data_IF_603581483761
#
_entry.id   IF_603581483761
#
_cell.length_a   1.000
_cell.length_b   1.000
_cell.length_c   1.000
_cell.angle_alpha   90.00
_cell.angle_beta   90.00
_cell.angle_gamma   90.00
#
_symmetry.space_group_name_H-M   'P 1'
#
loop_
_entity.id
_entity.type
_entity.pdbx_description
1 polymer ?
#
# COMPACT_ATOMS: atom_id res chain seq x y z
N UNK A 1 -0.88 -17.09 -2.75
CA UNK A 1 -1.37 -18.20 -2.06
C UNK A 1 -1.07 -18.26 -0.85
N UNK A 2 -1.60 -18.66 0.36
CA UNK A 2 -2.07 -19.05 1.13
C UNK A 2 -2.11 -20.58 0.97
N UNK A 3 -1.01 -21.33 1.29
CA UNK A 3 -0.36 -22.68 0.80
C UNK A 3 -1.51 -23.61 1.35
N UNK A 4 -2.20 -24.63 0.80
CA UNK A 4 -3.09 -25.67 0.63
C UNK A 4 -4.61 -24.91 0.32
N UNK A 5 -4.74 -23.60 0.26
CA UNK A 5 -6.51 -23.25 -0.29
C UNK A 5 -6.48 -23.47 -1.87
N UNK A 6 -7.84 -23.86 -2.14
CA UNK A 6 -8.08 -23.76 -3.51
C UNK A 6 -8.60 -21.76 -3.82
N UNK A 7 -8.28 -21.51 -5.32
CA UNK A 7 -8.64 -19.69 -4.91
C UNK A 7 -9.80 -19.79 -4.89
N UNK A 8 -10.80 -19.95 -4.73
CA UNK A 8 -12.31 -20.00 -4.34
C UNK A 8 -12.28 -19.85 -2.84
N UNK A 9 -12.01 -20.64 -1.94
CA UNK A 9 -11.45 -21.02 -0.31
C UNK A 9 -10.41 -19.09 -0.37
N UNK A 10 -10.03 -18.91 -0.91
CA UNK A 10 -8.41 -18.05 -0.82
C UNK A 10 -9.42 -16.51 -0.75
N UNK A 11 -10.37 -16.36 -1.51
CA UNK A 11 -11.24 -15.06 -1.75
C UNK A 11 -12.57 -15.05 -0.88
N UNK A 12 -12.92 -16.51 -0.64
CA UNK A 12 -14.19 -16.47 0.45
C UNK A 12 -13.74 -15.75 1.75
N UNK A 13 -12.74 -16.90 2.04
CA UNK A 13 -12.11 -16.61 3.52
C UNK A 13 -11.55 -14.41 3.52
N UNK A 14 -10.79 -14.10 2.69
CA UNK A 14 -10.87 -12.85 2.54
C UNK A 14 -12.41 -12.13 3.12
N UNK A 15 -12.93 -12.69 1.60
CA UNK A 15 -13.84 -11.55 2.39
C UNK A 15 -15.32 -11.67 3.42
N UNK A 16 -14.98 -12.75 4.09
CA UNK A 16 -15.40 -13.67 5.16
C UNK A 16 -15.05 -12.65 6.53
N UNK A 17 -13.47 -12.72 6.22
CA UNK A 17 -12.50 -11.92 7.17
C UNK A 17 -12.95 -10.35 7.46
N UNK A 18 -13.13 -9.75 5.95
CA UNK A 18 -13.63 -8.31 5.80
C UNK A 18 -15.04 -7.79 6.57
N UNK A 19 -15.83 -9.05 6.05
CA UNK A 19 -17.23 -9.25 6.57
C UNK A 19 -17.10 -8.52 8.53
N UNK A 20 -16.46 -10.15 8.78
CA UNK A 20 -16.14 -9.92 10.71
C UNK A 20 -15.90 -8.25 10.81
N UNK A 21 -14.78 -7.90 10.41
CA UNK A 21 -13.93 -6.17 10.85
C UNK A 21 -15.06 -5.53 10.49
N UNK A 22 -15.30 -5.52 9.12
CA UNK A 22 -16.79 -4.36 9.45
C UNK A 22 -17.90 -4.40 9.90
N UNK A 23 -18.23 -6.02 10.64
CA UNK A 23 -19.54 -6.12 11.70
C UNK A 23 -18.64 -5.46 13.04
N UNK A 24 -17.27 -5.87 13.16
CA UNK A 24 -16.79 -5.43 14.39
C UNK A 24 -15.98 -3.85 14.69
N UNK A 25 -16.19 -3.36 13.91
CA UNK A 25 -15.89 -1.86 13.05
C UNK A 25 -17.49 -1.06 13.48
N UNK A 26 -18.72 -1.86 12.99
CA UNK A 26 -19.88 -1.31 13.55
C UNK A 26 -20.34 -1.29 14.86
N UNK A 27 -20.10 -2.01 15.17
CA UNK A 27 -20.11 -2.54 16.84
C UNK A 27 -19.32 -1.90 17.53
N UNK A 28 -18.17 -1.17 17.23
CA UNK A 28 -17.04 -0.28 17.66
C UNK A 28 -17.28 1.06 17.81
N UNK A 29 -18.43 1.56 17.06
CA UNK A 29 -19.07 2.82 16.84
C UNK A 29 -18.76 3.51 16.08
N UNK A 30 -17.82 2.86 14.81
CA UNK A 30 -17.78 3.01 13.21
C UNK A 30 -17.58 4.45 13.31
N UNK A 31 -17.45 5.29 12.42
CA UNK A 31 -17.10 6.28 11.51
C UNK A 31 -18.68 7.09 12.27
N UNK A 32 -19.90 6.73 12.45
CA UNK A 32 -20.88 7.77 11.97
C UNK A 32 -21.75 7.48 13.00
N UNK A 33 -21.26 6.64 14.22
CA UNK A 33 -21.87 6.35 15.61
C UNK A 33 -21.73 7.74 16.69
N UNK A 34 -22.43 8.52 16.87
CA UNK A 34 -22.83 9.76 17.77
C UNK A 34 -22.11 9.47 19.35
N UNK A 35 -22.44 8.16 19.36
CA UNK A 35 -21.82 7.62 20.97
C UNK A 35 -20.25 7.12 20.89
N UNK A 36 -19.88 7.81 21.16
CA UNK A 36 -18.17 8.00 21.46
C UNK A 36 -17.47 6.76 20.98
N UNK A 37 -17.13 6.34 19.70
CA UNK A 37 -16.33 4.84 19.71
C UNK A 37 -15.46 4.49 21.15
N UNK A 38 -15.42 3.27 21.17
CA UNK A 38 -14.33 2.80 22.31
C UNK A 38 -12.94 3.16 21.69
N UNK A 39 -12.62 4.09 22.47
CA UNK A 39 -11.32 4.80 21.73
C UNK A 39 -10.18 3.82 20.98
N UNK A 40 -10.16 2.98 21.94
CA UNK A 40 -8.93 1.96 22.02
C UNK A 40 -9.27 0.52 20.98
N UNK A 41 -10.43 0.36 20.46
CA UNK A 41 -10.50 -0.71 19.74
C UNK A 41 -10.81 -0.23 18.05
N UNK A 42 -11.30 0.66 17.86
CA UNK A 42 -11.43 1.57 16.38
C UNK A 42 -9.94 1.30 15.79
N UNK A 43 -9.11 1.83 16.10
CA UNK A 43 -7.92 2.01 15.09
C UNK A 43 -7.24 0.72 14.98
N UNK A 44 -7.24 -0.07 15.88
CA UNK A 44 -6.73 -1.62 15.72
C UNK A 44 -7.81 -2.55 14.48
N UNK A 45 -8.96 -2.17 14.64
CA UNK A 45 -9.87 -2.37 13.27
C UNK A 45 -10.02 -1.94 12.36
N UNK A 46 -9.77 -0.66 12.24
CA UNK A 46 -9.86 0.07 11.06
C UNK A 46 -8.20 -0.45 10.08
N UNK A 47 -7.06 -0.93 10.98
CA UNK A 47 -5.90 -1.10 10.60
C UNK A 47 -6.24 -2.64 9.97
N UNK A 48 -6.72 -3.29 10.86
CA UNK A 48 -7.05 -4.68 9.80
C UNK A 48 -7.77 -4.88 8.92
N UNK A 49 -8.92 -4.09 8.71
CA UNK A 49 -9.74 -3.75 7.88
C UNK A 49 -9.09 -3.29 6.73
N UNK A 50 -8.06 -2.59 6.31
CA UNK A 50 -7.13 -2.24 5.45
C UNK A 50 -5.87 -3.03 5.30
N UNK A 51 -5.83 -3.89 6.22
CA UNK A 51 -4.42 -5.18 5.80
C UNK A 51 -5.01 -6.11 4.93
N UNK A 52 -6.58 -6.37 5.49
CA UNK A 52 -7.33 -7.50 4.59
C UNK A 52 -7.84 -7.13 3.15
N UNK A 53 -7.86 -5.80 2.76
CA UNK A 53 -8.63 -5.25 1.72
C UNK A 53 -6.79 -5.26 0.94
N UNK A 54 -6.17 -4.90 1.39
CA UNK A 54 -4.60 -5.31 0.71
C UNK A 54 -4.90 -6.47 0.17
N UNK A 55 -4.60 -7.44 1.21
CA UNK A 55 -4.59 -9.24 0.88
C UNK A 55 -5.19 -9.70 -0.07
N UNK A 56 -6.82 -8.80 -0.52
CA UNK A 56 -7.36 -9.17 -1.15
C UNK A 56 -7.37 -8.98 -2.59
N UNK A 57 -6.94 -7.68 -2.58
CA UNK A 57 -6.30 -7.08 -3.70
C UNK A 57 -4.76 -7.96 -4.43
N UNK A 58 -3.79 -8.70 -3.83
CA UNK A 58 -2.73 -9.09 -4.01
C UNK A 58 -3.19 -11.03 -4.37
N UNK A 59 -4.64 -10.72 -3.83
CA UNK A 59 -4.88 -12.55 -4.42
C UNK A 59 -6.01 -11.98 -5.84
N UNK A 60 -6.57 -11.12 -5.62
CA UNK A 60 -7.07 -10.56 -7.11
C UNK A 60 -5.70 -10.43 -8.20
N UNK A 61 -5.29 -9.87 -7.99
CA UNK A 61 -4.37 -9.53 -9.21
C UNK A 61 -3.38 -10.95 -9.70
N UNK A 62 -2.95 -12.03 -8.46
CA UNK A 62 -2.13 -13.17 -8.58
C UNK A 62 -3.15 -14.31 -9.69
N UNK A 63 -4.45 -14.02 -9.10
CA UNK A 63 -5.59 -14.69 -9.98
C UNK A 63 -5.89 -14.42 -11.30
N UNK A 64 -5.73 -12.86 -11.49
CA UNK A 64 -5.50 -12.37 -13.17
C UNK A 64 -4.67 -13.33 -13.72
N UNK A 65 -2.95 -13.10 -13.39
CA UNK A 65 -2.29 -13.93 -13.73
C UNK A 65 -2.71 -15.46 -13.96
N UNK A 66 -3.28 -16.32 -13.27
CA UNK A 66 -3.42 -17.36 -13.48
C UNK A 66 -4.81 -17.46 -14.21
N UNK A 67 -5.60 -16.79 -14.64
CA UNK A 67 -6.49 -17.01 -15.39
C UNK A 67 -5.39 -16.76 -16.80
N UNK A 68 -4.67 -16.07 -16.72
CA UNK A 68 -4.16 -15.79 -18.57
C UNK A 68 -3.42 -17.53 -18.37
N UNK A 69 -2.78 -17.89 -17.42
CA UNK A 69 -2.70 -19.08 -17.74
C UNK A 69 -3.55 -20.19 -17.90
N UNK A 70 -4.57 -20.10 -17.02
CA UNK A 70 -5.70 -21.43 -17.40
C UNK A 70 -6.04 -21.18 -18.84
N UNK A 71 -6.08 -19.90 -19.25
CA UNK A 71 -6.79 -19.79 -20.93
C UNK A 71 -5.90 -20.45 -21.51
N UNK A 72 -4.34 -20.80 -21.36
CA UNK A 72 -2.95 -20.71 -22.04
C UNK A 72 -3.74 -22.57 -22.33
N UNK A 73 -3.75 -22.84 -20.90
CA UNK A 73 -3.99 -24.68 -20.73
C UNK A 73 -5.15 -24.94 -21.73
N UNK A 74 -6.41 -24.19 -21.19
CA UNK A 74 -7.16 -24.96 -21.93
C UNK A 74 -7.02 -25.16 -23.40
N UNK A 75 -6.64 -23.99 -23.93
CA UNK A 75 -6.02 -24.30 -25.79
C UNK A 75 -5.22 -25.24 -25.95
N UNK A 76 -4.30 -26.12 -25.41
CA UNK A 76 -3.55 -26.65 -25.12
C UNK A 76 -4.23 -28.53 -24.93
N UNK A 77 -4.87 -28.26 -24.49
CA UNK A 77 -5.95 -29.65 -23.51
C UNK A 77 -7.27 -29.54 -23.60
N UNK A 78 -7.73 -29.20 -25.11
CA UNK A 78 -9.33 -29.15 -25.73
C UNK A 78 -10.06 -30.23 -24.97
N UNK A 79 -9.39 -31.67 -24.61
CA UNK A 79 -10.27 -32.83 -24.69
C UNK A 79 -10.41 -32.72 -22.76
N UNK A 80 -9.85 -31.94 -22.02
CA UNK A 80 -9.59 -32.15 -20.70
C UNK A 80 -10.40 -30.74 -20.01
N UNK A 81 -10.74 -30.29 -20.53
CA UNK A 81 -11.30 -28.57 -20.73
C UNK A 81 -12.34 -28.44 -19.84
N UNK A 82 -13.17 -29.88 -19.78
CA UNK A 82 -14.79 -29.73 -19.46
C UNK A 82 -14.46 -30.35 -17.99
N UNK A 83 -13.66 -31.54 -17.95
CA UNK A 83 -13.47 -31.57 -16.40
C UNK A 83 -12.71 -30.54 -15.37
N UNK A 84 -11.83 -30.03 -16.01
CA UNK A 84 -10.89 -28.84 -15.50
C UNK A 84 -11.84 -27.65 -14.71
N UNK A 85 -12.88 -27.24 -15.77
CA UNK A 85 -13.89 -26.41 -15.30
C UNK A 85 -14.84 -26.59 -14.61
N UNK A 86 -14.43 -27.98 -14.14
CA UNK A 86 -15.43 -28.62 -13.02
C UNK A 86 -15.05 -28.42 -11.45
N UNK A 87 -13.52 -27.60 -11.49
CA UNK A 87 -13.00 -27.79 -10.24
C UNK A 87 -13.04 -25.60 -10.02
N UNK A 88 -12.45 -25.92 -9.10
CA UNK A 88 -12.57 -24.51 -8.64
C UNK A 88 -11.48 -23.67 -8.70
N UNK A 89 -11.52 -23.10 -9.91
CA UNK A 89 -10.65 -22.52 -11.22
C UNK A 89 -10.40 -21.27 -10.55
N UNK A 90 -9.16 -20.19 -10.85
CA UNK A 90 -9.01 -18.70 -10.51
C UNK A 90 -9.90 -17.86 -11.32
N UNK A 91 -10.41 -18.18 -12.89
CA UNK A 91 -11.56 -17.82 -13.65
C UNK A 91 -12.88 -17.65 -12.41
N UNK A 92 -13.40 -18.41 -11.77
CA UNK A 92 -14.28 -19.00 -11.15
C UNK A 92 -14.41 -17.91 -9.94
N UNK A 93 -12.97 -17.90 -8.63
CA UNK A 93 -12.35 -17.23 -7.92
C UNK A 93 -12.81 -15.62 -8.41
N UNK A 94 -12.22 -14.87 -9.17
CA UNK A 94 -12.18 -14.13 -9.89
C UNK A 94 -13.41 -13.21 -10.06
N UNK A 95 -14.67 -14.42 -10.53
CA UNK A 95 -16.29 -13.93 -10.68
C UNK A 95 -16.95 -13.94 -8.91
N UNK A 96 -16.54 -14.79 -8.07
CA UNK A 96 -16.84 -14.87 -6.51
C UNK A 96 -16.44 -13.33 -6.28
N UNK A 97 -15.31 -12.75 -6.15
CA UNK A 97 -14.51 -11.56 -5.83
C UNK A 97 -14.89 -9.92 -6.48
N UNK A 98 -15.83 -10.81 -7.60
CA UNK A 98 -16.68 -9.54 -8.65
C UNK A 98 -17.56 -9.43 -7.95
N UNK A 99 -18.45 -10.79 -7.67
CA UNK A 99 -20.00 -10.81 -7.79
C UNK A 99 -20.55 -10.20 -6.34
N UNK A 100 -19.36 -10.15 -5.14
CA UNK A 100 -19.03 -9.61 -3.90
C UNK A 100 -18.57 -8.56 -3.23
N UNK A 101 -19.46 -7.34 -4.17
CA UNK A 101 -18.97 -5.99 -4.22
C UNK A 101 -18.99 -5.27 -3.09
N UNK A 102 -19.47 -6.11 -1.95
CA UNK A 102 -19.48 -5.70 -0.69
C UNK A 102 -18.24 -4.76 -0.09
N UNK A 103 -17.00 -5.13 -0.58
CA UNK A 103 -15.92 -4.24 -0.49
C UNK A 103 -14.67 -4.50 -1.47
N UNK A 104 -15.23 -3.37 -2.35
CA UNK A 104 -14.73 -2.74 -3.43
C UNK A 104 -12.97 -2.78 -3.42
N UNK A 105 -12.75 -3.60 -3.55
CA UNK A 105 -11.26 -3.66 -4.09
C UNK A 105 -11.10 -2.66 -5.21
N UNK A 106 -10.13 -2.22 -5.26
CA UNK A 106 -10.38 -1.32 -6.32
C UNK A 106 -9.95 -2.09 -7.55
N UNK A 107 -10.76 -3.01 -8.39
CA UNK A 107 -10.76 -3.92 -9.70
C UNK A 107 -10.35 -2.31 -10.67
N UNK A 108 -9.45 -2.17 -10.97
CA UNK A 108 -9.04 -1.16 -11.56
C UNK A 108 -9.34 -1.45 -12.82
N UNK A 109 -11.10 -1.25 -12.73
CA UNK A 109 -11.43 -0.96 -14.05
C UNK A 109 -11.34 0.73 -14.47
N UNK A 110 -9.86 0.51 -15.08
CA UNK A 110 -9.82 1.85 -16.42
C UNK A 110 -11.25 2.53 -16.63
N UNK A 111 -12.19 3.21 -16.01
CA UNK A 111 -13.15 3.64 -17.18
C UNK A 111 -12.96 5.24 -16.65
N UNK A 112 -12.42 6.53 -17.31
CA UNK A 112 -12.43 7.47 -17.85
C UNK A 112 -13.46 8.08 -18.20
N UNK A 113 -14.03 8.72 -17.07
CA UNK A 113 -15.74 9.61 -17.88
C UNK A 113 -15.18 10.89 -16.54
N UNK A 114 -15.29 12.08 -17.67
CA UNK A 114 -15.48 13.62 -16.54
C UNK A 114 -16.39 14.67 -16.60
N UNK A 115 -16.05 15.52 -16.36
CA UNK A 115 -17.11 16.88 -16.29
C UNK A 115 -18.29 16.90 -14.77
N UNK A 116 -17.83 17.98 -14.25
CA UNK A 116 -18.27 19.20 -13.73
C UNK A 116 -19.47 19.57 -12.96
N UNK A 117 -19.83 20.06 -11.99
CA UNK A 117 -20.37 20.83 -11.41
C UNK A 117 -19.15 21.61 -10.36
N UNK A 118 -20.25 23.36 -9.93
CA UNK A 118 -19.86 23.83 -8.93
C UNK A 118 -20.90 24.03 -7.96
N UNK A 119 -20.38 23.90 -6.35
CA UNK A 119 -21.18 24.40 -5.67
C UNK A 119 -20.05 25.23 -4.63
N UNK A 120 -20.26 26.22 -3.86
CA UNK A 120 -19.52 26.98 -2.52
C UNK A 120 -20.22 26.74 -1.46
N UNK A 121 -19.16 27.54 -0.29
CA UNK A 121 -19.41 27.49 1.23
C UNK A 121 -18.86 26.57 2.22
N UNK A 122 -18.38 26.86 3.71
CA UNK A 122 -17.63 27.52 3.93
C UNK A 122 -16.98 27.06 4.72
N UNK A 123 -15.38 27.87 5.18
CA UNK A 123 -14.76 27.29 6.18
C UNK A 123 -15.14 26.96 7.58
N UNK A 124 -14.55 25.47 7.99
CA UNK A 124 -14.45 25.10 9.62
C UNK A 124 -13.74 24.47 9.78
N UNK A 125 -12.53 25.77 10.79
CA UNK A 125 -11.14 25.50 12.07
C UNK A 125 -11.50 24.09 12.63
N UNK A 126 -10.57 23.12 12.13
CA UNK A 126 -10.59 21.84 12.58
C UNK A 126 -8.75 21.77 12.69
N UNK A 127 -8.12 22.38 14.06
CA UNK A 127 -6.58 21.95 14.68
C UNK A 127 -6.72 20.65 15.52
N UNK A 128 -6.17 19.96 15.36
CA UNK A 128 -5.72 18.87 16.27
C UNK A 128 -6.56 17.04 15.98
N UNK A 129 -6.44 16.88 15.19
CA UNK A 129 -6.35 15.35 15.75
C UNK A 129 -5.37 14.61 14.73
N UNK A 130 -4.86 14.13 16.29
CA UNK A 130 -3.08 13.23 15.95
C UNK A 130 -3.55 12.19 15.29
N UNK A 131 -2.21 12.10 14.60
CA UNK A 131 -1.89 10.79 13.42
C UNK A 131 -1.77 9.60 14.20
N UNK A 132 -1.89 8.14 13.94
CA UNK A 132 -1.71 6.85 14.30
C UNK A 132 -0.09 6.51 13.72
N UNK A 133 0.43 6.12 14.34
CA UNK A 133 1.81 5.61 14.02
C UNK A 133 2.33 4.48 12.83
N UNK A 134 2.64 4.86 11.80
CA UNK A 134 2.97 4.02 10.84
C UNK A 134 4.58 3.40 11.44
N UNK A 135 4.00 1.66 11.99
CA UNK A 135 5.23 0.81 11.90
C UNK A 135 5.97 0.59 10.56
N UNK A 136 7.30 0.48 10.93
CA UNK A 136 8.14 0.55 9.31
C UNK A 136 8.15 -0.94 8.98
N UNK A 137 7.54 -1.83 9.68
CA UNK A 137 7.06 -3.23 8.53
C UNK A 137 5.89 -3.34 7.68
N UNK A 138 5.37 -1.84 7.58
CA UNK A 138 4.75 -2.32 7.12
C UNK A 138 4.46 -0.60 5.76
N UNK A 139 6.01 -0.38 5.72
CA UNK A 139 6.03 0.18 5.05
C UNK A 139 6.71 0.10 2.89
N UNK A 140 6.05 0.38 2.42
CA UNK A 140 6.79 -0.31 0.90
C UNK A 140 7.90 0.37 0.86
N UNK A 141 8.81 -0.56 0.03
CA UNK A 141 9.92 -0.96 -0.08
C UNK A 141 10.30 -0.75 -1.70
N UNK A 142 11.04 0.09 -2.50
CA UNK A 142 11.56 -0.01 -3.43
C UNK A 142 12.99 0.43 -3.39
N UNK A 143 13.96 -0.92 -4.25
CA UNK A 143 14.90 -1.50 -4.30
C UNK A 143 15.37 -1.29 -5.56
N UNK A 144 16.15 -0.18 -5.82
CA UNK A 144 16.67 -0.50 -7.47
C UNK A 144 18.42 -0.04 -7.61
N UNK A 145 19.25 -0.82 -8.42
CA UNK A 145 20.63 -0.40 -8.21
C UNK A 145 20.89 0.49 -9.43
N UNK A 146 20.30 1.06 -10.69
CA UNK A 146 20.14 2.34 -11.43
C UNK A 146 19.55 3.54 -10.89
N UNK A 147 20.72 4.35 -10.97
CA UNK A 147 20.38 5.81 -10.83
C UNK A 147 19.28 6.54 -11.41
N UNK A 148 19.15 6.17 -12.95
CA UNK A 148 18.06 6.69 -13.62
C UNK A 148 16.85 6.32 -13.08
N UNK A 149 16.65 4.87 -12.72
CA UNK A 149 15.54 4.45 -12.17
C UNK A 149 15.09 4.87 -10.77
N UNK A 150 16.11 5.24 -9.81
CA UNK A 150 15.73 5.90 -8.60
C UNK A 150 15.18 7.08 -8.87
N UNK A 151 15.55 8.23 -9.84
CA UNK A 151 15.28 9.41 -10.33
C UNK A 151 14.09 9.44 -10.99
N UNK A 152 13.88 8.88 -11.83
CA UNK A 152 12.35 8.44 -12.06
C UNK A 152 11.43 7.90 -11.29
N UNK A 153 11.41 7.44 -9.99
CA UNK A 153 10.72 6.47 -9.29
C UNK A 153 10.15 8.48 -8.26
N UNK A 154 11.56 9.26 -8.00
CA UNK A 154 11.93 10.40 -7.18
C UNK A 154 10.22 11.19 -8.16
N UNK A 155 10.95 11.42 -9.56
CA UNK A 155 9.71 12.10 -10.54
C UNK A 155 8.63 11.72 -10.20
N UNK A 156 8.47 10.94 -10.31
CA UNK A 156 6.78 9.61 -10.34
C UNK A 156 6.43 8.64 -9.50
N UNK A 157 5.58 8.50 -8.10
CA UNK A 157 5.41 7.25 -7.82
C UNK A 157 4.30 6.36 -8.69
N UNK A 158 3.91 7.06 -9.73
CA UNK A 158 2.92 6.11 -10.79
C UNK A 158 3.76 5.52 -11.46
N UNK A 159 4.70 5.50 -11.74
CA UNK A 159 5.38 4.29 -12.44
C UNK A 159 5.61 2.59 -11.36
N UNK A 160 5.33 1.60 -12.79
CA UNK A 160 5.35 0.54 -12.42
C UNK A 160 5.94 -0.28 -11.46
N UNK A 161 5.84 -1.16 -11.23
CA UNK A 161 6.79 -2.56 -10.39
C UNK A 161 8.13 -2.63 -11.16
N UNK A 162 9.18 -2.33 -10.24
CA UNK A 162 10.41 -2.85 -10.56
C UNK A 162 10.87 -4.51 -10.15
N UNK A 163 11.91 -4.62 -10.52
CA UNK A 163 12.20 -5.91 -10.24
C UNK A 163 12.01 -6.47 -8.67
N UNK A 164 12.51 -5.53 -8.28
CA UNK A 164 12.72 -5.84 -6.36
C UNK A 164 11.57 -4.74 -5.53
N UNK A 165 10.41 -5.42 -5.52
CA UNK A 165 9.58 -4.79 -4.66
C UNK A 165 9.36 -5.45 -3.42
N UNK A 166 9.13 -4.88 -2.26
CA UNK A 166 8.19 -5.59 -1.12
C UNK A 166 8.22 -5.15 -0.31
N UNK A 167 7.16 -5.55 0.85
CA UNK A 167 7.45 -4.79 2.15
C UNK A 167 8.80 -4.87 2.59
N UNK A 168 9.18 -3.52 3.54
CA UNK A 168 10.79 -3.37 4.40
C UNK A 168 11.15 -4.46 5.05
N UNK A 169 9.99 -4.97 5.91
CA UNK A 169 9.93 -6.09 6.65
C UNK A 169 10.31 -7.65 5.95
N UNK A 170 10.22 -7.81 4.84
CA UNK A 170 10.26 -8.65 4.30
C UNK A 170 11.47 -8.73 2.92
N UNK A 171 12.22 -7.64 2.86
CA UNK A 171 12.76 -7.82 2.09
C UNK A 171 14.45 -8.24 1.89
N UNK A 172 15.14 -8.81 1.17
CA UNK A 172 16.66 -9.65 1.12
C UNK A 172 17.24 -8.58 1.93
N UNK A 173 17.31 -7.13 1.33
CA UNK A 173 18.05 -6.65 1.75
C UNK A 173 17.62 -5.62 2.87
N UNK A 174 16.82 -6.28 3.96
CA UNK A 174 15.97 -5.52 5.18
C UNK A 174 17.15 -5.13 6.14
N UNK A 175 18.29 -6.08 5.87
CA UNK A 175 19.19 -6.13 7.12
C UNK A 175 19.69 -4.76 6.94
N UNK A 176 20.63 -4.91 5.95
CA UNK A 176 21.38 -3.78 5.52
C UNK A 176 20.63 -2.22 5.27
N UNK A 177 19.36 -2.45 5.60
CA UNK A 177 18.54 -1.01 4.81
C UNK A 177 18.01 -0.60 7.07
N UNK A 178 18.04 -1.53 7.47
CA UNK A 178 17.85 -1.33 9.16
C UNK A 178 19.14 -0.82 9.66
N UNK A 179 20.54 -1.48 8.99
CA UNK A 179 21.53 -1.19 9.62
C UNK A 179 22.43 0.45 9.40
N UNK A 180 21.84 0.40 8.06
CA UNK A 180 21.75 2.31 7.52
C UNK A 180 21.04 2.85 8.39
N UNK A 181 19.69 2.90 8.65
CA UNK A 181 18.82 3.62 9.40
C UNK A 181 19.36 4.15 10.68
N UNK A 182 19.51 2.46 11.40
CA UNK A 182 20.46 3.01 12.57
C UNK A 182 21.84 4.03 12.77
N UNK A 183 22.66 3.61 11.92
CA UNK A 183 23.83 3.97 11.87
C UNK A 183 23.47 5.36 11.33
N UNK A 184 22.32 5.92 10.74
CA UNK A 184 22.13 7.33 9.94
C UNK A 184 21.46 8.13 11.56
N UNK A 185 20.98 7.10 12.17
CA UNK A 185 20.07 7.98 13.53
C UNK A 185 21.20 7.96 14.46
N UNK A 186 22.29 6.89 14.83
CA UNK A 186 23.50 7.35 15.62
C UNK A 186 24.32 8.77 15.24
N UNK A 187 24.50 9.02 13.77
CA UNK A 187 25.64 10.31 13.38
C UNK A 187 24.71 11.32 13.83
N UNK A 188 23.16 11.66 13.29
CA UNK A 188 22.58 12.42 13.68
C UNK A 188 22.07 13.06 14.88
N UNK A 189 23.06 12.92 16.29
CA UNK A 189 21.85 12.89 17.46
C UNK A 189 21.37 14.29 17.99
N UNK A 190 21.64 15.65 16.66
CA UNK A 190 20.86 16.76 17.21
C UNK A 190 19.06 16.25 16.21
N UNK A 191 19.07 15.32 15.07
CA UNK A 191 17.78 14.94 14.58
C UNK A 191 17.51 14.13 14.65
N UNK A 192 17.31 13.00 15.67
CA UNK A 192 17.37 11.84 15.69
C UNK A 192 15.47 11.60 15.71
N UNK A 193 15.07 12.52 16.70
CA UNK A 193 13.34 12.81 16.96
C UNK A 193 12.79 12.81 15.34
N UNK A 194 13.44 14.43 14.94
CA UNK A 194 12.81 14.74 13.10
C UNK A 194 12.71 13.42 12.47
N UNK A 195 13.86 12.26 12.11
CA UNK A 195 14.42 11.46 11.02
C UNK A 195 13.21 10.06 11.87
N UNK A 196 12.96 9.91 12.98
CA UNK A 196 12.39 8.87 13.42
C UNK A 196 10.76 9.29 12.73
N UNK A 197 10.58 10.36 13.08
CA UNK A 197 8.76 10.77 12.28
C UNK A 197 8.88 11.07 11.27
N UNK A 198 9.86 11.36 10.69
CA UNK A 198 9.74 11.30 8.80
C UNK A 198 9.60 9.82 8.26
N UNK A 199 10.13 9.03 9.19
CA UNK A 199 10.58 7.38 8.52
C UNK A 199 9.36 6.98 9.38
N UNK A 200 8.22 6.77 10.46
CA UNK A 200 7.82 6.73 10.71
C UNK A 200 6.24 7.19 9.95
N UNK A 201 6.38 8.56 9.61
CA UNK A 201 4.95 9.26 8.47
C UNK A 201 5.16 8.65 7.27
N UNK A 202 6.18 8.08 6.90
CA UNK A 202 6.53 8.16 5.60
C UNK A 202 5.67 6.27 5.14
N UNK A 203 4.64 6.39 4.39
CA UNK A 203 4.44 5.04 3.55
C UNK A 203 4.91 4.61 2.62
N UNK A 204 6.09 4.72 2.23
CA UNK A 204 7.04 4.67 1.57
C UNK A 204 7.77 4.21 1.36
N UNK A 205 9.40 3.93 0.99
CA UNK A 205 10.78 4.15 0.98
C UNK A 205 11.33 3.83 -0.58
N UNK A 206 12.79 4.49 -0.82
CA UNK A 206 12.81 4.56 -2.20
C UNK A 206 14.40 4.39 -1.69
N UNK A 207 15.17 3.01 -2.03
CA UNK A 207 16.19 2.46 -1.50
C UNK A 207 17.24 2.74 -2.75
N UNK A 208 18.07 3.36 -3.50
CA UNK A 208 19.47 3.30 -3.96
C UNK A 208 20.47 2.37 -3.61
N UNK A 209 20.82 1.33 -4.11
CA UNK A 209 21.34 -0.03 -3.44
C UNK A 209 22.92 -0.25 -4.85
N UNK A 210 24.13 -0.53 -4.09
CA UNK A 210 25.51 -1.15 -5.24
C UNK A 210 25.60 -1.71 -4.27
N UNK A 211 26.25 -2.71 -4.37
CA UNK A 211 27.32 -4.00 -4.15
C UNK A 211 27.20 -4.25 -2.52
N UNK A 212 25.53 -4.51 -2.50
CA UNK A 212 25.16 -4.70 -0.65
C UNK A 212 24.99 -3.09 0.43
N UNK A 213 25.49 -2.27 -0.61
CA UNK A 213 25.62 -0.64 0.08
C UNK A 213 24.12 0.43 -0.13
N UNK A 214 23.53 0.78 0.81
CA UNK A 214 22.64 1.92 0.31
C UNK A 214 23.25 2.91 0.49
N UNK A 215 23.51 3.17 -1.01
CA UNK A 215 23.42 5.00 -1.43
C UNK A 215 22.95 5.95 -1.09
N UNK A 216 21.47 5.97 -1.03
CA UNK A 216 20.59 6.99 -0.78
C UNK A 216 19.34 6.05 -1.13
N UNK A 217 18.39 7.31 0.03
CA UNK A 217 17.16 6.57 0.55
C UNK A 217 16.49 8.33 0.64
N UNK A 218 15.26 7.84 -0.27
CA UNK A 218 14.00 8.70 -0.40
C UNK A 218 12.81 7.91 0.57
N UNK A 219 12.28 9.14 1.74
CA UNK A 219 10.98 8.82 1.89
C UNK A 219 9.84 9.29 1.31
N UNK A 220 8.66 8.94 1.13
CA UNK A 220 7.88 9.23 0.61
C UNK A 220 6.36 9.47 1.29
N UNK A 221 5.75 10.46 1.83
CA UNK A 221 4.23 10.16 2.37
C UNK A 221 3.21 10.03 1.24
N UNK A 222 2.28 9.53 0.85
CA UNK A 222 1.12 9.53 0.16
C UNK A 222 0.68 10.74 1.12
N UNK A 223 0.14 11.38 0.16
CA UNK A 223 -0.56 12.11 0.61
C UNK A 223 -2.27 11.40 1.50
N UNK A 224 -2.14 10.90 2.09
CA UNK A 224 -3.46 10.41 2.98
C UNK A 224 -4.13 11.67 2.66
N UNK A 225 -4.83 12.33 1.64
CA UNK A 225 -5.89 13.09 1.82
C UNK A 225 -6.86 13.17 2.53
N UNK A 226 -7.24 13.66 4.03
CA UNK A 226 -8.44 13.43 4.67
C UNK A 226 -9.38 14.87 4.33
N UNK A 227 -8.88 15.65 3.00
CA UNK A 227 -9.61 16.62 2.42
C UNK A 227 -10.01 16.14 1.38
N UNK A 228 -11.33 16.12 0.81
CA UNK A 228 -11.55 15.83 -0.59
C UNK A 228 -11.54 16.83 -1.65
N UNK A 229 -10.81 18.08 -1.08
CA UNK A 229 -10.82 18.86 -2.91
C UNK A 229 -9.54 18.35 -3.18
N UNK A 230 -9.44 17.66 -4.10
CA UNK A 230 -8.67 17.74 -5.49
C UNK A 230 -9.38 18.57 -6.60
N UNK A 231 -8.69 19.46 -6.15
CA UNK A 231 -8.32 21.07 -7.68
C UNK A 231 -6.63 20.17 -7.81
N UNK A 232 -6.46 19.92 -9.04
CA UNK A 232 -4.90 19.63 -9.64
C UNK A 232 -3.91 20.23 -8.94
N UNK A 233 -3.68 20.18 -7.62
CA UNK A 233 -2.30 20.26 -6.96
C UNK A 233 -1.61 19.24 -7.68
N UNK A 234 -0.55 20.04 -8.54
CA UNK A 234 0.99 19.89 -8.70
C UNK A 234 1.81 18.48 -7.84
N UNK A 235 2.27 17.60 -7.72
CA UNK A 235 2.83 16.92 -6.63
C UNK A 235 3.71 17.96 -5.92
N UNK A 236 3.18 18.11 -4.92
CA UNK A 236 4.59 19.39 -4.38
C UNK A 236 5.49 18.34 -3.75
N UNK A 237 6.41 18.83 -4.95
CA UNK A 237 7.78 17.92 -4.80
C UNK A 237 8.52 18.92 -3.57
N UNK A 238 8.35 20.09 -2.68
CA UNK A 238 8.71 20.01 -1.49
C UNK A 238 8.83 19.85 -0.45
N UNK A 239 7.81 17.88 -0.56
CA UNK A 239 7.71 17.08 0.80
C UNK A 239 8.28 16.12 0.52
N UNK A 240 9.39 15.79 -0.32
CA UNK A 240 10.25 15.10 -0.07
C UNK A 240 11.28 15.36 0.25
N UNK A 241 11.70 14.34 0.80
CA UNK A 241 12.98 13.92 1.65
C UNK A 241 14.43 13.66 1.37
N UNK A 242 15.41 13.52 0.44
CA UNK A 242 16.47 13.22 0.22
C UNK A 242 17.06 13.37 1.46
N UNK A 243 17.52 11.73 2.19
CA UNK A 243 18.62 11.54 3.39
C UNK A 243 19.64 11.91 2.91
N UNK A 244 19.83 11.53 1.70
CA UNK A 244 21.53 12.71 1.12
C UNK A 244 21.37 14.15 1.52
N UNK A 245 20.54 14.76 0.61
CA UNK A 245 20.56 16.29 0.97
C UNK A 245 20.24 16.48 2.32
N UNK A 246 19.58 16.05 2.82
CA UNK A 246 19.96 16.66 4.58
C UNK A 246 21.20 16.46 5.33
N UNK A 247 21.98 15.40 4.95
CA UNK A 247 23.16 15.62 5.33
C UNK A 247 23.78 16.40 4.90
N UNK A 248 23.95 16.88 3.82
CA UNK A 248 24.77 17.57 3.34
C UNK A 248 24.40 19.24 3.52
N UNK A 249 23.26 19.20 3.86
CA UNK A 249 22.83 20.71 4.84
C UNK A 249 23.55 20.68 6.57
N UNK A 250 23.46 19.87 6.51
CA UNK A 250 24.01 19.24 8.23
C UNK A 250 25.36 19.81 8.55
N UNK A 251 26.08 19.44 7.17
CA UNK A 251 27.71 19.52 7.66
C UNK A 251 28.21 20.85 7.02
N UNK A 252 27.02 21.55 6.01
CA UNK A 252 27.60 22.79 5.49
C UNK A 252 27.07 23.89 7.17
N UNK A 253 26.58 23.53 7.65
CA UNK A 253 26.08 24.90 9.17
C UNK A 253 26.91 23.97 10.51
#
# INVERSE_FOLDING_TARGET
>A
MIAGYCPICEIQMSLKFLGAIADALQEAGGPWNRNRPTKNKYPVLRQGWHLGRLQLQGVIDLLEVSVKYEARWDAEHRDKVAAARRTNSSTKALQVAEMEHRYPALISKTVARGTKRKSSVPDVNFQEIMATPTNPAHMLLFATTLQKEFDELHEGVSLRPGQSQGLVGSHPGVKVISDFLENFQEQQHGHREELKEMVHYADAMIVLVNENKVLDVFLSHSDYIEDENYEDDEVDQSRWTCLGEVLANVEAG
#
